data_IF_429050042355
#
_entry.id   IF_429050042355
#
_cell.length_a   1.000
_cell.length_b   1.000
_cell.length_c   1.000
_cell.angle_alpha   90.00
_cell.angle_beta   90.00
_cell.angle_gamma   90.00
#
_symmetry.space_group_name_H-M   'P 1'
#
loop_
_entity.id
_entity.type
_entity.pdbx_description
1 polymer ?
#
# COMPACT_ATOMS: atom_id res chain seq x y z
N UNK A 1 -62.97 4.14 -53.29
CA UNK A 1 -62.71 4.27 -52.10
C UNK A 1 -62.03 3.24 -51.46
N UNK A 2 -60.74 3.60 -51.03
CA UNK A 2 -59.72 2.45 -50.62
C UNK A 2 -59.64 2.60 -49.27
N UNK A 3 -59.78 1.84 -48.42
CA UNK A 3 -59.73 1.64 -47.22
C UNK A 3 -58.00 1.31 -47.07
N UNK A 4 -57.65 2.74 -46.15
CA UNK A 4 -56.29 2.43 -45.53
C UNK A 4 -56.41 1.44 -44.24
N UNK A 5 -55.76 0.55 -43.83
CA UNK A 5 -55.99 -0.39 -42.65
C UNK A 5 -54.73 0.09 -41.89
N UNK A 6 -55.17 0.50 -40.72
CA UNK A 6 -53.91 0.80 -39.96
C UNK A 6 -53.18 -0.13 -39.12
N UNK A 7 -51.98 -0.62 -39.53
CA UNK A 7 -51.37 -1.57 -38.56
C UNK A 7 -50.65 -0.70 -37.19
N UNK A 8 -51.27 -0.88 -36.03
CA UNK A 8 -50.64 -0.87 -35.06
C UNK A 8 -49.44 -1.33 -34.22
N UNK A 9 -48.82 -1.03 -34.86
CA UNK A 9 -47.13 -1.65 -34.26
C UNK A 9 -47.26 -1.66 -32.69
N UNK A 10 -47.58 -2.44 -31.88
CA UNK A 10 -47.17 -2.49 -30.46
C UNK A 10 -45.54 -2.48 -30.46
N UNK A 11 -44.83 -1.85 -30.02
CA UNK A 11 -43.52 -1.90 -29.22
C UNK A 11 -43.05 -2.79 -28.13
N UNK A 12 -43.66 -3.31 -27.58
CA UNK A 12 -43.35 -4.09 -26.09
C UNK A 12 -41.83 -3.91 -25.32
N UNK A 13 -41.16 -2.78 -25.54
CA UNK A 13 -40.51 -2.52 -24.34
C UNK A 13 -40.00 -3.69 -23.32
N UNK A 14 -39.87 -4.73 -23.62
CA UNK A 14 -38.83 -5.32 -22.24
C UNK A 14 -37.84 -4.64 -21.69
N UNK A 15 -37.79 -4.13 -20.54
CA UNK A 15 -37.38 -3.90 -19.76
C UNK A 15 -36.19 -4.78 -19.51
N UNK A 16 -35.23 -5.25 -19.65
CA UNK A 16 -34.26 -5.95 -19.13
C UNK A 16 -33.69 -5.41 -18.25
N UNK A 17 -33.91 -5.69 -16.86
CA UNK A 17 -33.20 -5.21 -15.93
C UNK A 17 -32.05 -6.06 -16.18
N UNK A 18 -31.12 -5.92 -16.47
CA UNK A 18 -29.44 -6.78 -16.39
C UNK A 18 -29.34 -6.20 -14.22
N UNK A 19 -30.01 -7.36 -13.95
CA UNK A 19 -29.60 -7.70 -12.66
C UNK A 19 -27.95 -7.86 -12.72
N UNK A 20 -26.80 -6.60 -12.83
CA UNK A 20 -25.50 -7.28 -12.42
C UNK A 20 -25.39 -8.17 -11.35
N UNK A 21 -25.49 -9.70 -11.63
CA UNK A 21 -25.02 -10.19 -10.68
C UNK A 21 -23.64 -9.99 -10.19
N UNK A 22 -23.91 -9.46 -9.30
CA UNK A 22 -22.76 -9.75 -8.31
C UNK A 22 -21.37 -10.27 -8.65
N UNK A 23 -20.89 -10.48 -9.12
CA UNK A 23 -20.03 -11.59 -9.22
C UNK A 23 -18.72 -11.21 -8.94
N UNK A 24 -18.45 -11.88 -7.52
CA UNK A 24 -17.12 -11.80 -6.57
C UNK A 24 -15.97 -11.72 -7.52
N UNK A 25 -15.09 -10.77 -7.04
CA UNK A 25 -14.02 -11.02 -8.03
C UNK A 25 -13.04 -11.94 -7.96
N UNK A 26 -12.44 -12.24 -9.15
CA UNK A 26 -12.06 -13.61 -9.04
C UNK A 26 -10.77 -13.85 -8.24
N UNK A 27 -9.89 -13.06 -7.72
CA UNK A 27 -9.01 -12.58 -6.77
C UNK A 27 -9.35 -12.65 -5.27
N UNK A 28 -10.70 -13.04 -4.93
CA UNK A 28 -11.31 -12.72 -3.41
C UNK A 28 -11.36 -14.32 -3.46
N UNK A 29 -10.76 -14.56 -2.28
CA UNK A 29 -11.11 -16.43 -1.59
C UNK A 29 -12.51 -16.13 -0.33
N UNK A 30 -13.07 -16.95 -0.59
CA UNK A 30 -14.22 -16.41 0.90
C UNK A 30 -14.16 -18.07 1.18
N UNK A 31 -14.31 -17.94 2.50
CA UNK A 31 -14.56 -18.99 3.51
C UNK A 31 -15.71 -18.90 4.33
N UNK A 32 -16.22 -19.50 4.86
CA UNK A 32 -18.07 -19.26 4.99
C UNK A 32 -18.67 -17.79 5.25
N UNK A 33 -19.31 -17.52 3.67
CA UNK A 33 -19.31 -16.16 3.30
C UNK A 33 -18.70 -15.30 3.50
N UNK A 34 -17.61 -15.23 4.66
CA UNK A 34 -16.33 -14.17 4.68
C UNK A 34 -15.05 -14.27 3.52
N UNK A 35 -15.08 -13.17 2.90
CA UNK A 35 -13.62 -12.69 2.55
C UNK A 35 -12.46 -13.25 3.08
N UNK A 36 -11.86 -14.05 3.15
CA UNK A 36 -10.71 -15.13 3.53
C UNK A 36 -9.60 -14.55 3.28
N UNK A 37 -9.07 -14.46 2.08
CA UNK A 37 -7.76 -14.41 1.70
C UNK A 37 -7.83 -14.16 0.00
N UNK A 38 -6.46 -13.73 -0.95
CA UNK A 38 -6.64 -13.18 -1.85
C UNK A 38 -5.52 -14.47 -2.52
N UNK A 39 -5.95 -14.14 -4.20
CA UNK A 39 -4.55 -15.06 -5.03
C UNK A 39 -4.35 -14.16 -5.94
N UNK A 40 -3.18 -14.60 -6.17
CA UNK A 40 -1.88 -13.75 -7.51
C UNK A 40 -3.10 -13.69 -8.73
N UNK A 41 -2.90 -12.89 -9.42
CA UNK A 41 -2.36 -13.19 -11.09
C UNK A 41 -2.13 -14.00 -11.03
N UNK A 42 -2.60 -15.62 -12.29
CA UNK A 42 -2.00 -15.88 -12.80
C UNK A 42 -1.52 -17.41 -11.86
N UNK A 43 -2.12 -17.43 -10.46
CA UNK A 43 -2.45 -17.84 -9.10
C UNK A 43 -0.65 -18.06 -8.41
N UNK A 44 -0.15 -17.48 -8.60
CA UNK A 44 1.06 -16.28 -8.11
C UNK A 44 2.69 -17.92 -8.43
N UNK A 45 3.36 -17.77 -7.94
CA UNK A 45 4.94 -18.53 -8.18
C UNK A 45 4.46 -19.85 -7.17
N UNK A 46 4.66 -21.03 -7.92
CA UNK A 46 4.51 -22.33 -6.93
C UNK A 46 5.43 -22.55 -6.42
N UNK A 47 4.65 -22.38 -5.56
CA UNK A 47 5.56 -22.90 -4.38
C UNK A 47 6.00 -24.39 -4.56
N UNK A 48 7.76 -24.73 -4.44
CA UNK A 48 8.15 -26.06 -4.01
C UNK A 48 7.60 -26.57 -3.04
N UNK A 49 6.15 -27.95 -3.49
CA UNK A 49 6.26 -28.33 -2.14
C UNK A 49 6.77 -29.02 -0.91
N UNK A 50 8.16 -29.39 -1.56
CA UNK A 50 9.15 -29.79 -0.49
C UNK A 50 10.17 -28.47 -0.32
N UNK A 51 10.01 -27.73 -0.37
CA UNK A 51 10.75 -26.12 0.01
C UNK A 51 10.64 -25.99 1.88
N UNK A 52 11.42 -26.57 2.59
CA UNK A 52 11.60 -26.44 4.17
C UNK A 52 12.55 -24.95 4.07
N UNK A 53 11.57 -23.86 4.80
CA UNK A 53 12.38 -22.99 5.20
C UNK A 53 13.21 -23.19 6.68
N UNK A 54 14.81 -23.30 6.29
CA UNK A 54 15.89 -23.84 6.89
C UNK A 54 16.53 -22.79 7.89
N UNK A 55 15.76 -22.27 8.75
CA UNK A 55 16.77 -20.87 9.26
C UNK A 55 17.94 -21.06 9.98
N UNK A 56 18.32 -22.92 10.04
CA UNK A 56 19.50 -22.50 10.34
C UNK A 56 20.82 -22.24 9.35
N UNK A 57 20.60 -22.78 7.97
CA UNK A 57 20.93 -22.26 6.89
C UNK A 57 20.54 -20.84 6.74
N UNK A 58 19.90 -20.32 6.88
CA UNK A 58 19.72 -18.90 6.60
C UNK A 58 20.63 -18.00 7.49
N UNK A 59 20.45 -18.52 8.78
CA UNK A 59 21.21 -17.75 10.07
C UNK A 59 22.72 -17.72 9.33
N UNK A 60 23.55 -19.04 8.72
CA UNK A 60 24.70 -18.76 8.51
C UNK A 60 24.73 -18.09 7.36
N UNK A 61 24.47 -18.10 6.30
CA UNK A 61 24.29 -17.34 5.16
C UNK A 61 24.83 -16.05 5.56
N UNK A 62 23.74 -15.87 6.17
CA UNK A 62 23.58 -14.21 6.72
C UNK A 62 24.92 -13.47 7.41
N UNK A 63 25.66 -14.54 7.81
CA UNK A 63 26.83 -14.67 9.06
C UNK A 63 27.87 -14.23 7.63
N UNK A 64 28.02 -14.59 6.52
CA UNK A 64 29.01 -15.20 5.89
C UNK A 64 28.73 -13.65 5.11
N UNK A 65 27.54 -12.67 5.16
CA UNK A 65 27.37 -11.31 4.06
C UNK A 65 27.63 -10.72 5.20
N UNK A 66 29.19 -9.93 5.04
CA UNK A 66 29.45 -8.89 5.82
C UNK A 66 29.27 -8.14 4.39
N UNK A 67 28.58 -7.20 4.53
CA UNK A 67 28.08 -6.22 4.13
C UNK A 67 28.61 -4.60 4.51
N UNK A 68 29.58 -4.36 4.02
CA UNK A 68 29.96 -3.06 4.37
C UNK A 68 29.92 -2.14 3.61
N UNK A 69 28.92 -1.34 4.66
CA UNK A 69 28.08 0.18 3.38
C UNK A 69 29.17 1.41 3.77
N UNK A 70 29.50 1.97 2.92
CA UNK A 70 30.18 2.96 2.52
C UNK A 70 29.79 4.09 3.72
N UNK A 71 30.47 5.10 4.41
CA UNK A 71 29.80 5.74 5.62
C UNK A 71 28.50 6.95 5.07
N UNK A 72 29.05 7.51 3.65
CA UNK A 72 28.29 8.05 2.81
C UNK A 72 27.52 7.65 2.46
N UNK A 73 26.71 6.28 2.58
CA UNK A 73 25.32 5.43 2.18
C UNK A 73 24.09 6.24 2.60
N UNK A 74 24.50 6.78 3.99
CA UNK A 74 23.16 8.02 4.23
C UNK A 74 23.45 9.27 4.12
N UNK A 75 22.61 9.92 3.56
CA UNK A 75 23.05 11.16 3.02
C UNK A 75 22.66 12.13 4.70
N UNK A 76 23.68 13.18 4.95
CA UNK A 76 23.82 13.96 6.73
C UNK A 76 22.37 14.14 6.61
N UNK A 77 21.76 14.12 7.99
CA UNK A 77 20.75 14.89 8.21
C UNK A 77 20.36 16.21 7.90
N UNK A 78 21.33 17.11 8.08
CA UNK A 78 21.32 18.78 7.63
C UNK A 78 21.35 18.45 6.22
N UNK A 79 21.94 18.02 5.77
CA UNK A 79 21.75 18.56 4.71
C UNK A 79 20.26 17.89 3.70
N UNK A 80 20.10 16.79 4.01
CA UNK A 80 18.37 16.65 3.98
C UNK A 80 17.33 17.45 4.38
N UNK A 81 17.70 17.85 5.70
CA UNK A 81 16.86 19.24 6.12
C UNK A 81 17.05 20.08 5.40
N UNK A 82 18.07 20.89 4.77
CA UNK A 82 18.39 21.83 3.96
C UNK A 82 17.95 21.54 2.51
N UNK A 83 17.67 20.63 2.30
CA UNK A 83 17.13 20.24 0.88
C UNK A 83 15.35 20.21 0.80
N UNK A 84 15.00 19.88 1.80
CA UNK A 84 13.47 19.75 2.14
C UNK A 84 13.15 21.34 2.22
N UNK A 85 13.88 22.16 2.78
CA UNK A 85 13.61 24.05 3.08
C UNK A 85 13.72 23.84 1.03
N UNK A 86 14.85 23.76 0.51
CA UNK A 86 15.21 24.24 -0.56
C UNK A 86 14.42 23.88 -1.69
N UNK A 87 13.99 22.77 -1.46
CA UNK A 87 12.64 22.30 -2.89
C UNK A 87 11.50 22.08 -1.95
N UNK A 88 11.00 23.33 -1.28
CA UNK A 88 9.86 22.93 -0.31
C UNK A 88 8.43 23.24 -1.45
N UNK A 89 8.80 24.26 -2.50
CA UNK A 89 7.65 24.64 -3.74
C UNK A 89 8.18 23.79 -4.63
N UNK A 90 9.44 22.86 -5.16
CA UNK A 90 9.01 21.80 -6.05
C UNK A 90 8.24 20.93 -6.09
N UNK A 91 8.41 20.15 -6.89
CA UNK A 91 7.93 18.29 -7.00
C UNK A 91 9.71 18.00 -6.82
N UNK A 92 9.37 16.70 -5.51
CA UNK A 92 10.33 15.74 -5.40
C UNK A 92 10.06 14.21 -5.12
N UNK A 93 11.23 13.53 -5.39
CA UNK A 93 11.07 11.92 -4.93
C UNK A 93 12.17 11.94 -4.10
N UNK A 94 12.16 11.91 -2.42
CA UNK A 94 13.15 11.34 -1.50
C UNK A 94 12.65 8.99 -0.65
N UNK A 95 13.79 8.89 -0.95
CA UNK A 95 13.48 7.69 -0.61
C UNK A 95 14.28 7.42 0.57
N UNK A 96 13.51 7.12 1.68
CA UNK A 96 13.55 7.20 2.92
C UNK A 96 14.47 5.78 3.74
N UNK A 97 14.28 4.74 2.70
CA UNK A 97 15.18 3.21 3.21
C UNK A 97 13.99 2.49 2.36
N UNK A 98 14.33 0.97 2.18
CA UNK A 98 13.73 -0.21 1.97
C UNK A 98 12.67 0.42 0.40
N UNK A 99 11.04 0.26 0.78
CA UNK A 99 9.82 0.47 0.10
C UNK A 99 9.67 2.17 0.62
N UNK A 100 10.46 2.66 1.55
CA UNK A 100 9.82 4.11 1.92
C UNK A 100 10.19 5.02 1.40
N UNK A 101 9.16 5.89 0.58
CA UNK A 101 9.20 7.21 0.02
C UNK A 101 8.69 8.51 0.43
N UNK A 102 9.54 9.42 -0.10
CA UNK A 102 8.19 10.60 0.19
C UNK A 102 8.54 11.07 -0.78
N UNK A 103 7.41 11.44 -1.78
CA UNK A 103 7.18 12.31 -2.89
C UNK A 103 6.44 13.63 -2.62
N UNK A 104 6.19 14.88 -3.05
CA UNK A 104 5.82 16.12 -3.29
C UNK A 104 5.51 15.97 -5.08
N UNK A 105 4.39 16.01 -5.18
CA UNK A 105 3.61 16.19 -6.55
C UNK A 105 2.67 17.16 -6.73
N UNK A 106 3.56 18.23 -6.62
CA UNK A 106 2.42 20.14 -6.71
C UNK A 106 2.11 20.31 -4.99
N UNK A 107 1.31 20.41 -5.20
CA UNK A 107 0.46 20.93 -3.70
C UNK A 107 0.53 19.44 -2.57
N UNK A 108 0.61 18.28 -3.13
CA UNK A 108 0.56 17.08 -2.50
C UNK A 108 1.46 16.21 -1.91
N UNK A 109 1.87 16.50 -0.86
CA UNK A 109 2.69 15.31 -0.57
C UNK A 109 2.40 14.01 0.02
N UNK A 110 3.12 12.87 -0.15
CA UNK A 110 2.53 11.50 -0.62
C UNK A 110 3.79 10.95 0.34
N UNK A 111 3.51 9.85 1.27
CA UNK A 111 4.47 9.01 1.84
C UNK A 111 3.75 7.72 1.63
N UNK A 112 5.05 6.39 1.17
CA UNK A 112 4.45 5.22 0.98
C UNK A 112 5.17 4.42 2.13
N UNK A 113 4.32 3.50 2.35
CA UNK A 113 5.04 2.10 3.59
C UNK A 113 6.33 2.53 4.57
N UNK A 114 5.68 3.83 5.20
CA UNK A 114 6.83 4.31 5.99
C UNK A 114 7.34 3.22 7.31
N UNK A 115 8.82 3.37 7.43
CA UNK A 115 9.67 2.42 8.15
C UNK A 115 10.20 3.06 8.85
N UNK A 116 9.99 3.72 10.36
CA UNK A 116 11.19 4.11 10.99
C UNK A 116 11.61 3.39 12.42
N UNK A 117 10.80 2.58 12.69
CA UNK A 117 11.66 1.35 13.84
C UNK A 117 12.95 0.72 13.16
N UNK A 118 13.54 0.61 14.64
CA UNK A 118 14.63 -0.49 14.20
C UNK A 118 14.80 -1.61 13.49
N UNK A 119 13.35 -2.21 13.95
CA UNK A 119 13.35 -3.79 13.33
C UNK A 119 12.18 -3.89 12.68
N UNK A 120 12.04 -4.38 11.46
CA UNK A 120 10.93 -5.06 10.64
C UNK A 120 10.67 -6.34 10.82
N UNK A 121 9.58 -6.53 12.25
CA UNK A 121 9.15 -7.56 13.20
C UNK A 121 7.92 -7.03 14.59
N UNK A 122 7.51 -8.26 14.78
CA UNK A 122 6.53 -7.75 16.22
C UNK A 122 7.27 -7.32 17.32
N UNK A 123 7.29 -6.17 17.67
CA UNK A 123 7.80 -5.34 18.84
C UNK A 123 9.84 -4.97 18.64
N UNK A 124 10.11 -6.10 19.43
CA UNK A 124 11.84 -5.69 19.42
C UNK A 124 12.51 -6.91 18.33
N UNK A 125 11.50 -7.73 17.83
CA UNK A 125 11.90 -8.97 17.14
C UNK A 125 12.03 -8.89 15.56
N UNK A 126 12.41 -9.56 14.95
CA UNK A 126 12.52 -9.39 13.37
C UNK A 126 13.86 -9.06 12.26
N UNK A 127 14.39 -8.85 11.60
CA UNK A 127 15.37 -8.02 10.87
C UNK A 127 15.94 -7.19 11.42
N UNK A 128 16.63 -6.66 12.07
CA UNK A 128 17.51 -5.14 12.29
C UNK A 128 17.81 -4.41 10.40
N UNK A 129 17.09 -3.04 10.82
CA UNK A 129 17.73 -2.60 9.40
C UNK A 129 19.00 -1.91 9.40
N UNK A 130 19.77 -2.02 7.96
CA UNK A 130 20.86 -1.53 8.22
C UNK A 130 21.69 -0.38 8.11
N UNK A 131 20.39 0.70 8.22
CA UNK A 131 20.89 2.05 8.14
C UNK A 131 19.87 2.38 8.89
N UNK A 132 20.24 3.89 9.49
CA UNK A 132 19.00 4.82 10.38
C UNK A 132 18.53 5.81 9.45
N UNK A 133 17.66 5.86 9.08
CA UNK A 133 16.64 6.76 8.27
C UNK A 133 17.65 7.92 8.53
N UNK A 134 17.89 9.06 7.50
CA UNK A 134 18.07 10.02 7.31
C UNK A 134 17.13 11.31 8.61
N UNK A 135 16.46 11.39 8.53
CA UNK A 135 14.89 11.97 9.66
C UNK A 135 14.67 11.24 10.46
N UNK A 136 14.35 12.01 11.49
CA UNK A 136 12.89 11.38 12.50
C UNK A 136 12.00 11.04 12.34
N UNK A 137 10.98 10.80 12.65
CA UNK A 137 9.54 10.59 11.92
C UNK A 137 9.24 11.93 12.02
N UNK A 138 9.73 13.04 13.56
CA UNK A 138 8.93 14.30 13.39
C UNK A 138 9.32 15.38 12.84
N UNK A 139 10.64 15.03 12.16
CA UNK A 139 11.18 15.91 10.90
C UNK A 139 10.73 15.97 9.59
N UNK A 140 9.92 14.87 9.05
CA UNK A 140 9.09 14.48 8.24
C UNK A 140 8.59 15.88 7.95
N UNK A 141 8.52 16.22 6.04
CA UNK A 141 7.16 17.12 5.86
C UNK A 141 5.67 16.32 6.20
N UNK A 142 4.76 17.92 6.18
CA UNK A 142 3.48 17.58 6.32
C UNK A 142 2.71 16.39 5.09
N UNK A 143 2.24 15.56 5.49
CA UNK A 143 1.81 14.02 4.37
C UNK A 143 0.68 14.61 4.41
N UNK A 144 -0.05 14.77 2.95
CA UNK A 144 -1.30 14.82 2.87
C UNK A 144 -1.81 13.49 2.59
N UNK A 145 -0.84 12.24 2.15
CA UNK A 145 -1.53 11.00 1.66
C UNK A 145 -0.79 10.28 1.88
N UNK A 146 -1.16 9.12 2.70
CA UNK A 146 -0.54 7.87 2.96
C UNK A 146 -0.96 6.86 2.42
N UNK A 147 0.33 5.60 2.00
CA UNK A 147 -0.02 5.05 1.01
C UNK A 147 0.49 3.45 1.73
N UNK A 148 0.04 2.64 1.85
CA UNK A 148 0.22 1.54 2.14
C UNK A 148 -0.01 -0.15 1.64
N UNK A 149 0.81 -0.43 0.75
CA UNK A 149 1.05 -1.43 -0.20
C UNK A 149 0.32 -2.90 0.51
N UNK A 150 0.96 -3.35 1.55
CA UNK A 150 0.78 -4.36 1.79
C UNK A 150 1.14 -4.87 3.26
N UNK A 151 0.69 -5.70 4.16
CA UNK A 151 1.01 -5.60 5.61
C UNK A 151 2.18 -6.44 6.15
N UNK A 152 3.21 -6.35 5.52
CA UNK A 152 5.02 -7.25 5.77
C UNK A 152 5.39 -6.57 6.58
N UNK A 153 5.78 -6.71 7.90
CA UNK A 153 6.46 -5.67 9.01
C UNK A 153 7.44 -4.62 8.40
N UNK A 154 8.22 -4.64 7.44
CA UNK A 154 9.22 -3.90 6.54
C UNK A 154 8.20 -2.80 5.92
N UNK A 155 7.12 -2.94 5.56
CA UNK A 155 5.84 -1.68 4.89
C UNK A 155 5.08 -1.37 6.32
N UNK A 156 4.15 -2.03 6.63
CA UNK A 156 3.37 -1.64 7.97
C UNK A 156 3.48 -1.80 8.97
N UNK A 157 4.73 -0.45 9.36
CA UNK A 157 5.58 -0.71 10.74
C UNK A 157 4.15 -0.21 11.67
N UNK A 158 3.90 -0.82 12.85
CA UNK A 158 3.06 -0.06 13.42
C UNK A 158 3.48 0.72 14.33
N UNK A 159 4.69 0.63 15.00
CA UNK A 159 5.15 1.74 15.74
C UNK A 159 5.13 3.16 14.58
N UNK A 160 5.95 3.31 13.53
CA UNK A 160 5.33 4.27 12.85
C UNK A 160 3.57 4.76 12.53
N UNK A 161 2.87 3.59 12.48
CA UNK A 161 1.44 4.20 12.11
C UNK A 161 1.07 4.70 13.49
N UNK A 162 1.70 4.54 14.69
CA UNK A 162 0.98 4.73 15.89
C UNK A 162 1.38 6.41 16.08
N UNK A 163 2.85 6.70 16.20
CA UNK A 163 3.57 7.84 16.38
C UNK A 163 3.88 8.81 15.03
N UNK A 164 3.14 8.27 14.08
CA UNK A 164 2.61 9.41 12.68
C UNK A 164 2.42 10.61 13.29
N UNK A 165 2.76 11.84 13.15
CA UNK A 165 2.17 13.05 13.25
C UNK A 165 1.34 13.54 13.01
N UNK A 166 1.23 13.01 11.38
CA UNK A 166 -0.11 13.70 10.55
C UNK A 166 -1.30 12.97 10.59
N UNK A 167 -1.94 12.85 11.24
CA UNK A 167 -3.50 11.29 11.81
C UNK A 167 -4.72 11.70 10.56
N UNK A 168 -4.18 13.37 10.08
CA UNK A 168 -5.59 13.76 9.25
C UNK A 168 -5.10 13.33 7.93
N UNK A 169 -3.78 12.63 7.52
CA UNK A 169 -3.75 12.26 6.12
C UNK A 169 -4.93 11.30 5.65
N UNK A 170 -5.09 11.79 4.43
CA UNK A 170 -5.71 10.81 3.70
C UNK A 170 -4.49 9.13 3.49
N UNK A 171 -5.40 8.24 3.86
CA UNK A 171 -4.94 6.70 4.27
C UNK A 171 -5.66 5.88 2.65
N UNK A 172 -4.67 5.64 1.84
CA UNK A 172 -5.38 4.87 1.30
C UNK A 172 -4.49 3.34 1.35
N UNK A 173 -5.52 1.68 1.75
CA UNK A 173 -5.05 0.74 1.86
C UNK A 173 -5.62 -0.38 1.19
N UNK A 174 -4.44 -1.66 1.63
CA UNK A 174 -5.40 -2.63 0.85
C UNK A 174 -6.68 -3.23 1.82
N UNK A 175 -7.27 -4.05 1.09
CA UNK A 175 -8.86 -4.53 1.91
C UNK A 175 -8.40 -5.13 2.78
N UNK A 176 -9.25 -4.69 4.01
CA UNK A 176 -9.38 -5.39 5.31
C UNK A 176 -7.51 -5.03 6.08
N UNK A 177 -7.22 -4.03 6.15
CA UNK A 177 -6.27 -3.18 6.77
C UNK A 177 -6.52 -1.81 6.99
N UNK A 178 -7.58 -1.19 6.97
CA UNK A 178 -7.84 0.10 7.31
C UNK A 178 -8.09 0.01 8.97
N UNK A 179 -8.52 -0.98 9.46
CA UNK A 179 -8.50 -1.44 11.53
C UNK A 179 -6.92 -0.93 11.74
N UNK A 180 -6.25 -1.37 11.54
CA UNK A 180 -4.70 -1.04 11.96
C UNK A 180 -4.40 1.01 12.11
N UNK A 181 -5.07 1.67 11.37
CA UNK A 181 -5.74 2.75 11.14
C UNK A 181 -6.25 3.64 11.91
N UNK A 182 -7.35 2.95 11.82
CA UNK A 182 -8.59 3.32 12.84
C UNK A 182 -8.44 3.60 14.40
N UNK A 183 -8.13 2.61 14.57
CA UNK A 183 -7.44 1.92 15.90
C UNK A 183 -6.35 3.32 16.19
N UNK A 184 -5.52 3.53 15.55
CA UNK A 184 -4.33 4.52 15.79
C UNK A 184 -5.05 6.36 15.95
N UNK A 185 -6.41 6.49 15.48
CA UNK A 185 -6.67 7.61 15.50
C UNK A 185 -6.72 8.83 14.31
N UNK A 186 -6.69 7.43 12.99
CA UNK A 186 -6.81 7.86 11.65
C UNK A 186 -8.29 8.37 11.22
N UNK A 187 -8.61 9.28 10.43
CA UNK A 187 -9.99 9.31 10.28
C UNK A 187 -10.30 9.49 8.90
N UNK A 188 -9.46 9.87 8.08
CA UNK A 188 -10.03 9.72 6.29
C UNK A 188 -9.31 8.58 5.90
N UNK A 189 -9.73 6.92 5.85
CA UNK A 189 -9.38 5.79 5.65
C UNK A 189 -9.69 5.41 4.74
N UNK A 190 -9.72 5.10 2.95
CA UNK A 190 -10.20 4.20 2.31
C UNK A 190 -9.20 2.57 2.17
N UNK A 191 -10.64 1.66 2.18
CA UNK A 191 -9.87 0.19 1.22
C UNK A 191 -9.72 0.13 0.08
N UNK A 192 -8.89 -0.33 -0.11
CA UNK A 192 -8.66 -0.36 -2.35
C UNK A 192 -8.42 -1.76 -2.62
N UNK A 193 -8.99 -2.45 -3.52
CA UNK A 193 -9.26 -3.32 -4.21
C UNK A 193 -8.31 -3.12 -5.48
N UNK A 194 -7.90 -4.18 -6.52
CA UNK A 194 -7.34 -4.09 -7.42
C UNK A 194 -8.11 -3.52 -8.60
N UNK A 195 -7.72 -2.68 -9.40
CA UNK A 195 -8.00 -1.30 -10.23
C UNK A 195 -9.04 -0.64 -9.54
N UNK A 196 -9.36 -0.13 -8.24
CA UNK A 196 -9.81 0.77 -7.76
C UNK A 196 -9.17 2.07 -7.83
N UNK A 197 -9.97 3.22 -8.07
CA UNK A 197 -9.13 4.62 -8.68
C UNK A 197 -9.77 5.88 -7.34
N UNK A 198 -9.29 6.34 -6.94
CA UNK A 198 -9.37 7.42 -5.74
C UNK A 198 -8.78 8.70 -6.60
N UNK A 199 -9.72 9.85 -6.87
CA UNK A 199 -9.56 11.25 -7.25
C UNK A 199 -8.51 11.86 -5.93
N UNK A 200 -7.53 12.41 -5.80
CA UNK A 200 -7.28 12.75 -4.24
C UNK A 200 -7.49 14.32 -4.67
N UNK A 201 -7.10 15.06 -6.18
CA UNK A 201 -7.37 15.97 -6.64
C UNK A 201 -7.62 16.06 -7.92
N UNK A 202 -7.92 17.24 -8.44
CA UNK A 202 -7.87 17.31 -10.00
C UNK A 202 -7.06 16.87 -10.76
N UNK A 203 -5.99 17.01 -10.30
CA UNK A 203 -4.35 16.56 -11.18
C UNK A 203 -3.82 15.33 -10.44
N UNK A 204 -4.04 15.00 -9.60
CA UNK A 204 -3.75 13.28 -8.95
C UNK A 204 -5.07 12.55 -8.43
N UNK A 205 -4.61 11.52 -8.98
CA UNK A 205 -5.78 10.26 -9.04
C UNK A 205 -4.32 9.02 -8.32
N UNK A 206 -4.91 7.77 -7.64
CA UNK A 206 -4.34 6.86 -7.28
C UNK A 206 -5.34 6.10 -7.94
N UNK A 207 -4.41 4.63 -8.86
CA UNK A 207 -4.93 3.98 -9.00
C UNK A 207 -3.90 2.06 -8.21
N UNK A 208 -5.12 0.98 -7.92
CA UNK A 208 -4.47 0.41 -6.35
C UNK A 208 -3.98 -0.95 -7.81
N UNK A 209 -2.69 -1.34 -7.92
CA UNK A 209 -2.48 -2.33 -9.16
C UNK A 209 -2.10 -3.52 -8.31
N UNK A 210 -2.69 -4.81 -9.07
CA UNK A 210 -2.14 -6.23 -8.47
C UNK A 210 -0.66 -6.25 -8.64
N UNK A 211 -0.03 -6.93 -8.04
CA UNK A 211 1.37 -7.37 -7.69
C UNK A 211 1.18 -9.11 -7.59
N UNK A 212 2.11 -9.29 -7.86
CA UNK A 212 2.50 -10.68 -7.73
C UNK A 212 3.40 -10.92 -6.19
N UNK A 213 2.20 -11.06 -4.99
CA UNK A 213 3.37 -11.03 -3.65
C UNK A 213 2.85 -11.51 -2.88
N UNK A 214 3.04 -11.94 -1.74
CA UNK A 214 2.10 -13.00 -0.17
C UNK A 214 2.03 -11.28 0.75
N UNK A 215 1.17 -11.82 1.45
CA UNK A 215 1.09 -10.68 2.49
C UNK A 215 0.44 -11.34 3.65
N UNK A 216 0.99 -11.36 4.65
CA UNK A 216 0.38 -11.87 5.87
C UNK A 216 1.20 -11.41 7.28
N UNK A 217 0.83 -11.57 8.02
CA UNK A 217 0.91 -10.94 9.55
C UNK A 217 0.75 -11.51 10.51
N UNK A 218 1.24 -12.68 10.76
CA UNK A 218 1.51 -13.73 11.84
C UNK A 218 1.80 -12.98 13.20
N UNK A 219 1.16 -12.99 14.62
CA UNK A 219 2.16 -13.42 15.56
C UNK A 219 2.72 -14.52 15.62
#
# INVERSE_FOLDING_TARGET
MKKLSSFLLIILFFNIELVAMDQKPFHHIYKDGKLFAFRNLEGGPKRDPNFKWDWKVFREEKKKLKIDYPPEHVIDRQIVLKNLEKYKSDSYVMWLDHASFIMKLGNTTIITDPVFSKNAGPLIFGPKRFTKPALKLSEIPNINLFLLTHNHYDHQDMMTIRRFPFKDSKVLVPLKLSKYFKTNGYRDINEMDWYDEININKNLKVTFLPAVHWSKRSL
#
